data_IF_367692431338
#
_entry.id   IF_367692431338
#
_cell.length_a   1.000
_cell.length_b   1.000
_cell.length_c   1.000
_cell.angle_alpha   90.00
_cell.angle_beta   90.00
_cell.angle_gamma   90.00
#
_symmetry.space_group_name_H-M   'P 1'
#
loop_
_entity.id
_entity.type
_entity.pdbx_description
1 polymer ?
#
# COMPACT_ATOMS: atom_id res chain seq x y z
N UNK A 1 0.97 -11.23 9.23
CA UNK A 1 1.99 -11.48 9.04
C UNK A 1 2.78 -11.15 8.00
N UNK A 2 3.80 -10.36 7.47
CA UNK A 2 4.30 -10.39 6.01
C UNK A 2 5.33 -11.37 5.58
N UNK A 3 5.01 -12.07 4.80
CA UNK A 3 5.92 -12.96 4.00
C UNK A 3 6.97 -12.98 3.52
N UNK A 4 6.75 -11.33 2.96
CA UNK A 4 8.05 -10.92 1.65
C UNK A 4 9.09 -10.29 3.14
N UNK A 5 9.30 -10.17 4.31
CA UNK A 5 10.04 -9.77 5.34
C UNK A 5 11.22 -10.96 5.42
N UNK A 6 10.77 -12.35 4.96
CA UNK A 6 11.83 -13.00 4.47
C UNK A 6 12.87 -12.97 4.07
N UNK A 7 12.69 -12.17 2.68
CA UNK A 7 13.66 -11.66 1.85
C UNK A 7 14.68 -11.20 2.55
N UNK A 8 14.60 -9.93 4.12
CA UNK A 8 15.54 -9.44 4.50
C UNK A 8 16.43 -11.10 4.98
N UNK A 9 15.90 -11.62 5.39
CA UNK A 9 17.19 -13.02 6.04
C UNK A 9 18.23 -13.29 4.73
N UNK A 10 16.99 -13.56 3.70
CA UNK A 10 18.13 -14.29 2.20
C UNK A 10 19.22 -12.88 2.47
N UNK A 11 19.01 -11.35 1.91
CA UNK A 11 20.11 -10.90 1.90
C UNK A 11 21.18 -10.87 3.60
N UNK A 12 20.76 -11.02 4.37
CA UNK A 12 21.51 -11.02 5.57
C UNK A 12 22.30 -12.41 5.84
N UNK A 13 21.70 -13.62 4.67
CA UNK A 13 22.83 -14.61 4.64
C UNK A 13 23.89 -14.34 3.80
N UNK A 14 24.04 -13.43 3.03
CA UNK A 14 24.92 -13.09 2.30
C UNK A 14 26.00 -12.68 2.71
N UNK A 15 25.17 -11.47 3.51
CA UNK A 15 26.11 -10.40 4.47
C UNK A 15 27.24 -11.70 5.58
N UNK A 16 26.77 -12.65 5.62
CA UNK A 16 27.07 -14.20 6.50
C UNK A 16 27.96 -14.45 6.05
N UNK A 17 27.91 -14.82 4.82
CA UNK A 17 28.77 -15.67 3.51
C UNK A 17 30.04 -15.07 3.03
N UNK A 18 29.82 -13.88 2.89
CA UNK A 18 30.81 -12.23 2.45
C UNK A 18 32.00 -12.63 3.06
N UNK A 19 32.32 -12.88 4.28
CA UNK A 19 33.79 -13.29 4.99
C UNK A 19 33.86 -14.65 5.09
N UNK A 20 33.16 -15.67 4.69
CA UNK A 20 33.40 -16.86 4.72
C UNK A 20 34.11 -17.11 3.37
N UNK A 21 33.36 -16.66 2.28
CA UNK A 21 34.16 -16.96 0.71
C UNK A 21 35.42 -15.60 0.46
N UNK A 22 35.60 -14.67 1.08
CA UNK A 22 37.15 -13.53 1.54
C UNK A 22 38.12 -14.76 2.21
N UNK A 23 37.98 -16.09 2.49
CA UNK A 23 38.91 -16.79 2.75
C UNK A 23 40.23 -15.86 4.02
N UNK A 24 39.24 -15.55 5.05
CA UNK A 24 39.75 -14.45 5.68
C UNK A 24 40.37 -15.32 7.07
N UNK A 25 41.56 -15.72 7.75
CA UNK A 25 41.68 -16.79 8.10
C UNK A 25 41.24 -17.25 9.47
N UNK A 26 40.47 -16.45 10.26
CA UNK A 26 39.57 -16.69 11.52
C UNK A 26 38.25 -17.68 11.31
N UNK A 27 38.29 -19.07 11.12
CA UNK A 27 37.44 -19.65 10.38
C UNK A 27 36.71 -20.20 11.15
N UNK A 28 36.68 -20.53 12.76
CA UNK A 28 35.77 -20.99 13.78
C UNK A 28 34.79 -20.26 14.01
N UNK A 29 34.73 -18.61 14.67
CA UNK A 29 33.90 -18.17 15.02
C UNK A 29 32.65 -17.85 13.89
N UNK A 30 33.27 -17.68 12.55
CA UNK A 30 32.36 -17.56 11.37
C UNK A 30 31.33 -18.28 10.39
N UNK A 31 32.23 -19.39 10.97
CA UNK A 31 31.39 -20.91 10.15
C UNK A 31 30.23 -20.86 11.53
N UNK A 32 30.42 -21.26 12.24
CA UNK A 32 29.34 -21.10 14.30
C UNK A 32 28.02 -20.07 13.48
N UNK A 33 27.88 -18.78 13.51
CA UNK A 33 27.50 -17.53 13.32
C UNK A 33 26.53 -17.89 11.58
N UNK A 34 27.33 -18.13 10.44
CA UNK A 34 26.52 -18.85 9.83
C UNK A 34 25.80 -20.16 9.55
N UNK A 35 26.21 -21.12 10.51
CA UNK A 35 25.38 -22.34 10.67
C UNK A 35 24.05 -21.68 11.47
N UNK A 36 24.25 -21.01 12.92
CA UNK A 36 23.05 -20.26 13.65
C UNK A 36 22.18 -19.69 12.89
N UNK A 37 22.97 -18.79 11.66
CA UNK A 37 21.71 -18.17 10.65
C UNK A 37 21.30 -19.05 9.69
N UNK A 38 21.87 -20.24 9.15
CA UNK A 38 21.37 -21.31 8.24
C UNK A 38 20.02 -22.03 9.00
N UNK A 39 20.71 -22.52 10.23
CA UNK A 39 19.08 -23.29 11.14
C UNK A 39 18.34 -21.86 11.70
N UNK A 40 18.45 -20.67 12.01
CA UNK A 40 17.16 -19.89 12.19
C UNK A 40 16.66 -19.29 10.65
N UNK A 41 16.76 -19.65 9.77
CA UNK A 41 16.28 -18.68 8.73
C UNK A 41 15.50 -20.11 8.23
N UNK A 42 15.85 -21.26 8.75
CA UNK A 42 15.62 -22.85 8.46
C UNK A 42 13.96 -23.12 8.97
N UNK A 43 14.60 -22.58 10.33
CA UNK A 43 12.74 -22.52 11.79
C UNK A 43 12.36 -21.91 11.18
N UNK A 44 12.46 -20.45 10.92
CA UNK A 44 11.26 -19.51 10.20
C UNK A 44 11.13 -19.92 9.00
N UNK A 45 11.62 -20.82 7.96
CA UNK A 45 11.13 -20.88 6.68
C UNK A 45 10.06 -22.23 7.22
N UNK A 46 10.22 -23.17 8.33
CA UNK A 46 9.72 -24.16 8.25
C UNK A 46 8.41 -23.68 9.24
N UNK A 47 8.13 -23.22 9.70
CA UNK A 47 7.47 -22.30 10.56
C UNK A 47 5.97 -21.48 9.83
N UNK A 48 6.65 -20.42 9.07
CA UNK A 48 6.02 -20.14 7.90
C UNK A 48 5.58 -20.99 7.04
N UNK A 49 5.63 -22.21 6.41
CA UNK A 49 6.00 -23.12 5.64
C UNK A 49 3.78 -23.07 5.08
N UNK A 50 2.97 -23.45 6.61
CA UNK A 50 1.47 -23.73 6.78
C UNK A 50 1.10 -22.44 6.38
N UNK A 51 1.21 -20.89 6.86
CA UNK A 51 1.04 -20.14 6.36
C UNK A 51 1.04 -19.27 4.76
N UNK A 52 2.21 -19.82 4.17
CA UNK A 52 2.36 -19.72 3.16
C UNK A 52 1.80 -20.57 2.03
N UNK A 53 1.51 -21.57 2.22
CA UNK A 53 0.61 -22.69 1.80
C UNK A 53 -0.79 -22.09 1.65
N UNK A 54 -1.21 -21.33 2.99
CA UNK A 54 -2.65 -20.97 3.21
C UNK A 54 -2.95 -19.52 2.36
N UNK A 55 -1.73 -19.08 2.48
CA UNK A 55 -2.23 -17.39 0.79
C UNK A 55 -1.75 -17.49 0.15
N UNK A 56 -1.29 -18.88 -0.37
CA UNK A 56 -1.25 -19.48 -1.79
C UNK A 56 -3.05 -19.53 -2.51
N UNK A 57 -2.99 -19.99 -1.29
CA UNK A 57 -5.03 -20.28 -2.03
C UNK A 57 -5.59 -18.78 -2.17
N UNK A 58 -5.30 -17.66 -1.54
CA UNK A 58 -5.53 -16.64 -1.91
C UNK A 58 -5.19 -15.78 -2.93
N UNK A 59 -4.90 -16.38 -4.06
CA UNK A 59 -3.49 -15.33 -4.54
C UNK A 59 -4.20 -14.69 -5.69
N UNK A 60 -5.57 -14.61 -5.73
CA UNK A 60 -6.85 -13.79 -6.37
C UNK A 60 -6.77 -11.91 -5.81
N UNK A 61 -6.32 -12.15 -3.95
CA UNK A 61 -6.40 -10.88 -3.87
C UNK A 61 -5.13 -9.97 -3.96
N UNK A 62 -4.31 -10.79 -5.24
CA UNK A 62 -3.13 -10.00 -5.44
C UNK A 62 -3.06 -9.87 -7.09
N UNK A 63 -4.01 -10.34 -7.30
CA UNK A 63 -4.16 -10.41 -9.18
C UNK A 63 -3.92 -9.04 -9.84
N UNK A 64 -4.35 -7.86 -9.27
CA UNK A 64 -3.87 -6.56 -9.79
C UNK A 64 -2.46 -6.28 -9.54
N UNK A 65 -1.56 -7.01 -9.72
CA UNK A 65 0.32 -7.00 -9.60
C UNK A 65 0.86 -7.36 -10.95
N UNK A 66 0.76 -5.98 -11.94
CA UNK A 66 1.41 -6.48 -13.08
C UNK A 66 2.67 -7.37 -13.43
N UNK A 67 2.57 -7.86 -14.48
CA UNK A 67 3.76 -8.52 -14.94
C UNK A 67 4.83 -7.77 -15.48
N UNK A 68 5.62 -7.97 -15.27
CA UNK A 68 7.28 -7.25 -14.86
C UNK A 68 7.36 -6.86 -16.85
N UNK A 69 7.95 -5.55 -16.78
CA UNK A 69 7.86 -4.30 -18.14
C UNK A 69 8.78 -3.21 -17.17
N UNK A 70 8.52 -2.52 -18.59
CA UNK A 70 9.36 -1.52 -18.49
C UNK A 70 8.75 -0.31 -17.20
N UNK A 71 7.80 -0.34 -17.08
CA UNK A 71 7.00 0.05 -15.84
C UNK A 71 7.57 -0.33 -14.40
N UNK A 72 8.36 -1.48 -14.31
CA UNK A 72 8.80 -2.31 -13.29
C UNK A 72 10.11 -1.26 -12.69
N UNK A 73 10.95 -1.11 -13.95
CA UNK A 73 12.00 0.00 -13.95
C UNK A 73 11.60 1.08 -13.14
N UNK A 74 10.50 1.76 -13.53
CA UNK A 74 10.40 2.76 -12.74
C UNK A 74 10.02 2.35 -11.28
N UNK A 75 8.99 1.69 -11.27
CA UNK A 75 9.00 0.97 -9.63
C UNK A 75 10.13 1.36 -9.12
N UNK A 76 10.80 0.02 -9.77
CA UNK A 76 12.40 -0.01 -8.87
C UNK A 76 12.63 1.04 -8.23
N UNK A 77 13.17 2.38 -9.66
CA UNK A 77 13.70 3.14 -9.29
C UNK A 77 13.61 4.54 -8.46
N UNK A 78 12.23 4.32 -8.72
CA UNK A 78 11.37 5.68 -8.27
C UNK A 78 10.19 5.88 -7.69
N UNK A 79 9.35 4.79 -7.21
CA UNK A 79 8.34 4.33 -6.93
C UNK A 79 8.39 3.64 -5.34
N UNK A 80 9.63 2.30 -5.24
CA UNK A 80 9.75 1.43 -4.04
C UNK A 80 10.37 2.27 -2.81
N UNK A 81 11.28 3.31 -2.98
CA UNK A 81 11.87 4.01 -1.89
C UNK A 81 11.74 5.53 -1.89
N UNK A 82 11.50 6.01 -2.99
CA UNK A 82 11.16 8.12 -2.95
C UNK A 82 9.56 8.48 -3.82
N UNK A 83 8.41 7.35 -3.99
CA UNK A 83 7.13 7.79 -3.54
C UNK A 83 6.76 8.69 -4.84
N UNK A 84 7.28 8.07 -6.10
CA UNK A 84 6.46 8.60 -7.32
C UNK A 84 8.10 10.06 -7.31
N UNK A 85 9.21 10.84 -6.91
CA UNK A 85 9.48 11.71 -6.67
C UNK A 85 10.57 11.56 -7.35
N UNK A 86 10.96 12.18 -9.10
CA UNK A 86 12.17 11.94 -9.71
C UNK A 86 13.11 12.43 -9.03
N UNK A 87 12.94 13.91 -8.38
CA UNK A 87 13.98 14.84 -8.01
C UNK A 87 15.04 14.04 -6.82
N UNK A 88 14.00 13.65 -6.39
CA UNK A 88 14.78 13.25 -5.16
C UNK A 88 14.65 11.48 -5.22
N UNK A 89 14.07 10.88 -6.06
CA UNK A 89 14.72 9.62 -6.27
C UNK A 89 16.28 9.73 -7.39
N UNK A 90 16.45 10.77 -8.02
CA UNK A 90 17.69 10.69 -8.82
C UNK A 90 18.89 11.24 -7.69
N UNK A 91 18.57 12.25 -6.59
CA UNK A 91 19.43 12.60 -5.37
C UNK A 91 19.63 11.20 -4.64
N UNK A 92 18.70 10.50 -4.47
CA UNK A 92 18.78 8.79 -3.82
C UNK A 92 19.75 7.90 -3.82
N UNK A 93 19.65 7.93 -5.54
CA UNK A 93 20.21 6.88 -6.57
C UNK A 93 22.00 7.47 -6.52
N UNK A 94 22.31 8.74 -6.76
CA UNK A 94 23.39 9.52 -6.49
C UNK A 94 23.85 9.37 -5.16
N UNK A 95 22.80 9.84 -4.49
CA UNK A 95 24.04 9.85 -2.95
C UNK A 95 24.25 8.53 -2.76
N UNK A 96 23.53 7.60 -2.66
CA UNK A 96 23.14 5.55 -2.43
C UNK A 96 24.26 5.48 -2.97
N UNK A 97 24.57 5.22 -4.23
CA UNK A 97 25.74 4.78 -5.14
C UNK A 97 26.88 5.56 -4.66
N UNK A 98 27.14 6.73 -4.88
CA UNK A 98 28.23 7.08 -4.19
C UNK A 98 29.13 7.25 -3.09
N UNK A 99 27.81 7.32 -2.43
CA UNK A 99 28.19 6.93 -0.66
C UNK A 99 28.93 5.36 -0.47
N UNK A 100 27.94 4.47 -1.18
CA UNK A 100 28.79 2.68 -0.99
C UNK A 100 30.13 2.48 -1.53
N UNK A 101 29.85 3.28 -2.87
CA UNK A 101 30.94 3.51 -3.48
C UNK A 101 32.48 3.72 -2.87
N UNK A 102 32.02 5.17 -2.26
CA UNK A 102 33.29 5.93 -1.53
C UNK A 102 33.46 4.86 0.02
N UNK A 103 32.91 4.32 0.30
CA UNK A 103 32.73 3.56 1.64
C UNK A 103 33.48 2.23 1.80
N UNK A 104 33.55 1.53 0.19
CA UNK A 104 34.58 1.02 -0.29
C UNK A 104 36.02 1.38 0.40
N UNK A 105 36.35 2.43 0.13
CA UNK A 105 38.11 3.04 0.64
C UNK A 105 38.07 2.86 1.91
N UNK A 106 37.13 1.85 2.95
CA UNK A 106 37.38 2.13 4.29
C UNK A 106 36.94 1.00 5.20
N UNK A 107 38.08 0.33 5.98
CA UNK A 107 37.26 -0.74 6.45
C UNK A 107 35.86 -0.97 7.32
N UNK A 108 35.54 0.41 8.07
CA UNK A 108 34.15 0.65 8.81
C UNK A 108 33.05 0.54 7.35
N UNK A 109 33.32 1.52 6.20
CA UNK A 109 32.74 1.33 5.52
C UNK A 109 32.75 0.15 4.33
N UNK A 110 33.40 -0.75 4.00
CA UNK A 110 33.19 -1.90 3.51
C UNK A 110 32.30 -2.41 4.39
N UNK A 111 32.56 -2.40 6.16
CA UNK A 111 31.92 -3.44 7.00
C UNK A 111 29.94 -3.31 7.01
N UNK A 112 30.11 -1.87 6.79
CA UNK A 112 28.88 -1.39 6.42
C UNK A 112 27.99 -1.30 5.19
N UNK A 113 28.54 -1.16 4.09
CA UNK A 113 28.01 -1.80 2.74
C UNK A 113 27.79 -2.87 2.65
N UNK A 114 28.82 -4.50 3.24
CA UNK A 114 28.21 -5.65 3.13
C UNK A 114 26.79 -6.19 3.88
N UNK A 115 26.46 -5.11 4.76
CA UNK A 115 25.29 -5.58 5.32
C UNK A 115 23.90 -4.59 4.74
N UNK A 116 24.50 -3.41 4.15
CA UNK A 116 23.44 -2.33 3.88
C UNK A 116 23.04 -3.09 2.56
N UNK A 117 23.73 -3.51 1.34
CA UNK A 117 23.88 -3.47 0.39
C UNK A 117 22.68 -4.60 -0.29
N UNK A 118 23.20 -6.02 0.57
CA UNK A 118 22.45 -6.78 0.16
C UNK A 118 20.86 -6.49 0.44
N UNK A 119 20.58 -6.05 1.72
CA UNK A 119 19.28 -5.94 2.32
C UNK A 119 18.80 -5.09 1.18
N UNK A 120 19.64 -3.69 0.59
CA UNK A 120 19.09 -3.15 -0.22
C UNK A 120 18.73 -3.53 -2.07
N UNK A 121 18.94 -4.73 -1.76
CA UNK A 121 19.15 -4.82 -3.66
C UNK A 121 18.39 -6.64 -3.27
N UNK A 122 18.60 -7.69 -2.79
CA UNK A 122 18.55 -8.68 -2.38
C UNK A 122 16.91 -9.15 -2.30
N UNK A 123 15.85 -8.39 -1.92
CA UNK A 123 14.47 -8.27 -2.04
C UNK A 123 13.55 -8.19 -3.12
N UNK A 124 14.43 -7.08 -4.26
CA UNK A 124 14.19 -6.63 -5.26
C UNK A 124 14.22 -7.41 -6.15
N UNK A 125 15.26 -7.92 -6.07
CA UNK A 125 15.86 -8.82 -7.06
C UNK A 125 14.88 -10.04 -6.95
N UNK A 126 14.72 -10.95 -5.74
CA UNK A 126 14.40 -12.24 -5.83
C UNK A 126 12.67 -11.67 -6.08
N UNK A 127 12.01 -11.06 -5.77
CA UNK A 127 10.63 -10.91 -6.13
C UNK A 127 10.55 -10.74 -7.60
N UNK A 128 11.62 -9.51 -8.48
CA UNK A 128 11.81 -9.44 -10.01
C UNK A 128 11.86 -10.95 -10.71
N UNK A 129 12.68 -11.67 -10.11
CA UNK A 129 12.77 -13.27 -10.24
C UNK A 129 11.63 -14.30 -10.36
N UNK A 130 11.21 -14.01 -9.07
CA UNK A 130 10.57 -14.96 -8.53
C UNK A 130 8.90 -14.45 -9.80
N UNK A 131 8.07 -13.13 -9.85
CA UNK A 131 7.49 -12.67 -11.05
C UNK A 131 7.78 -13.29 -12.70
N UNK A 132 9.13 -13.37 -12.58
CA UNK A 132 9.53 -13.83 -13.87
C UNK A 132 8.90 -15.33 -14.10
N UNK A 133 9.67 -16.06 -13.13
CA UNK A 133 9.36 -17.60 -13.10
C UNK A 133 8.04 -18.46 -12.33
N UNK A 134 7.07 -17.37 -11.81
CA UNK A 134 5.88 -17.92 -11.90
C UNK A 134 4.71 -16.95 -11.60
N UNK A 135 4.23 -16.31 -10.63
CA UNK A 135 3.12 -15.28 -10.86
C UNK A 135 3.62 -14.06 -11.12
N UNK A 136 3.23 -12.53 -10.94
CA UNK A 136 3.51 -11.62 -10.77
C UNK A 136 3.50 -11.51 -9.26
N UNK A 137 4.52 -11.26 -8.48
CA UNK A 137 4.60 -10.86 -7.18
C UNK A 137 5.54 -9.32 -7.17
N UNK A 138 6.00 -9.10 -7.39
CA UNK A 138 6.62 -7.76 -7.52
C UNK A 138 5.71 -6.52 -7.03
N UNK A 139 6.14 -5.92 -5.87
CA UNK A 139 4.99 -4.84 -5.77
C UNK A 139 6.44 -3.70 -4.73
N UNK A 140 6.26 -2.22 -5.47
CA UNK A 140 7.26 -1.70 -4.20
C UNK A 140 6.89 -1.37 -3.16
N UNK A 141 5.54 -1.55 -2.79
CA UNK A 141 5.31 -1.81 -1.11
C UNK A 141 5.86 -2.71 -0.72
N UNK A 142 5.92 -4.25 -1.29
CA UNK A 142 6.49 -5.28 -0.62
C UNK A 142 8.18 -5.39 -0.05
N UNK A 143 8.99 -4.39 -1.10
CA UNK A 143 10.22 -3.83 -0.90
C UNK A 143 10.69 -2.59 -0.10
N UNK A 144 9.71 -1.43 0.38
CA UNK A 144 9.95 -0.97 1.23
C UNK A 144 10.56 -0.58 2.13
N UNK A 145 10.48 -1.85 2.62
CA UNK A 145 11.17 -2.70 4.09
C UNK A 145 12.74 -1.67 3.81
N UNK A 146 13.37 -1.87 2.35
CA UNK A 146 14.93 -1.69 2.07
C UNK A 146 15.28 -0.08 2.24
N UNK A 147 14.01 1.05 2.52
CA UNK A 147 14.50 2.21 2.56
C UNK A 147 15.51 2.61 3.29
N UNK A 148 15.47 2.07 4.37
CA UNK A 148 16.45 2.61 5.97
C UNK A 148 17.71 1.61 4.92
N UNK A 149 18.22 0.88 4.27
CA UNK A 149 19.34 0.34 3.65
C UNK A 149 19.62 1.06 2.66
N UNK A 150 18.98 1.39 2.25
CA UNK A 150 19.42 2.84 0.67
C UNK A 150 19.96 4.18 1.97
N UNK A 151 19.13 4.10 2.77
CA UNK A 151 20.00 5.68 3.85
C UNK A 151 20.91 5.38 4.30
N UNK A 152 21.25 3.58 4.54
CA UNK A 152 22.89 3.69 4.78
C UNK A 152 23.60 3.99 3.97
N UNK A 153 23.11 3.55 2.93
CA UNK A 153 24.23 3.30 1.42
C UNK A 153 24.87 5.12 1.73
N UNK A 154 23.24 6.08 1.76
CA UNK A 154 23.79 6.79 1.59
C UNK A 154 24.56 7.92 2.48
N UNK A 155 24.46 7.56 3.51
CA UNK A 155 25.26 8.06 4.72
C UNK A 155 26.64 7.13 4.67
N UNK A 156 26.54 6.09 3.75
CA UNK A 156 28.43 5.09 4.03
C UNK A 156 29.11 6.04 3.62
N UNK A 157 29.52 7.47 2.90
CA UNK A 157 30.81 8.27 2.72
C UNK A 157 30.78 8.66 3.94
N UNK A 158 30.37 9.19 4.93
CA UNK A 158 30.28 9.62 6.09
C UNK A 158 32.00 8.68 6.94
N UNK A 159 32.15 7.26 6.57
CA UNK A 159 33.40 6.74 7.08
C UNK A 159 34.44 7.03 6.18
N UNK A 160 34.68 8.01 4.91
CA UNK A 160 35.68 8.38 4.41
C UNK A 160 35.56 10.04 4.50
N UNK A 161 34.71 11.09 4.50
CA UNK A 161 34.82 12.48 4.81
C UNK A 161 35.31 12.74 6.09
N UNK A 162 36.11 13.68 5.75
CA UNK A 162 37.33 14.05 7.15
C UNK A 162 36.57 14.84 8.16
N UNK A 163 36.59 14.82 9.43
CA UNK A 163 35.96 15.48 10.19
C UNK A 163 35.98 16.95 10.17
N UNK A 164 36.49 17.35 9.77
CA UNK A 164 36.57 19.03 9.82
C UNK A 164 35.15 19.26 8.45
N UNK A 165 35.30 18.58 7.76
CA UNK A 165 34.28 18.87 6.93
C UNK A 165 32.47 18.09 6.77
N UNK A 166 33.25 16.94 7.79
CA UNK A 166 31.85 15.99 7.66
C UNK A 166 30.35 16.27 7.96
N UNK A 167 30.25 17.42 9.13
CA UNK A 167 28.86 18.26 9.48
C UNK A 167 28.26 18.82 8.44
N UNK A 168 29.24 19.54 7.93
CA UNK A 168 29.04 20.60 6.61
C UNK A 168 28.16 19.91 5.68
N UNK A 169 28.84 18.79 5.19
CA UNK A 169 28.51 17.91 4.01
C UNK A 169 27.39 16.87 4.50
N UNK A 170 26.92 16.44 5.76
CA UNK A 170 25.44 15.80 6.39
C UNK A 170 24.31 16.94 6.16
N UNK A 171 24.92 18.80 6.80
CA UNK A 171 24.03 19.25 6.91
C UNK A 171 23.29 19.63 5.38
N UNK A 172 24.00 19.84 4.35
CA UNK A 172 23.64 20.60 3.23
C UNK A 172 22.91 18.96 2.16
N UNK A 173 23.54 18.05 2.51
CA UNK A 173 22.86 16.94 2.34
C UNK A 173 21.27 16.70 2.34
N UNK A 174 21.29 16.53 4.10
CA UNK A 174 20.02 16.90 5.07
C UNK A 174 19.16 17.78 4.29
N UNK A 175 19.43 19.09 4.27
CA UNK A 175 18.81 20.03 3.47
C UNK A 175 18.33 20.01 2.69
N UNK A 176 19.17 19.66 1.43
CA UNK A 176 18.80 19.22 -0.32
C UNK A 176 17.49 18.13 -0.23
N UNK A 177 17.80 17.06 0.50
CA UNK A 177 16.47 15.80 0.60
C UNK A 177 15.67 16.56 1.43
N UNK A 178 15.71 17.60 2.54
CA UNK A 178 14.46 17.65 2.89
C UNK A 178 13.44 18.70 2.21
N UNK A 179 14.50 19.43 1.19
CA UNK A 179 13.57 20.16 0.01
C UNK A 179 12.96 20.05 -1.02
N UNK A 180 13.68 18.96 -2.11
CA UNK A 180 13.29 17.98 -2.42
C UNK A 180 12.76 17.05 -2.21
N UNK A 181 12.43 16.49 -1.14
CA UNK A 181 11.23 15.34 -0.65
C UNK A 181 9.68 16.31 0.17
N UNK A 182 10.23 18.01 0.18
CA UNK A 182 9.09 18.72 0.84
C UNK A 182 7.89 18.53 -0.04
N UNK A 183 7.72 18.65 -1.46
CA UNK A 183 6.61 18.45 -2.65
C UNK A 183 5.70 17.41 -2.44
N UNK A 184 6.45 16.36 -2.00
CA UNK A 184 5.52 15.00 -1.89
C UNK A 184 5.38 14.96 -0.19
N UNK A 185 5.89 15.44 0.41
CA UNK A 185 5.58 15.34 2.43
C UNK A 185 4.07 16.05 1.89
N UNK A 186 4.41 17.33 1.54
CA UNK A 186 2.99 18.37 1.50
C UNK A 186 1.87 17.56 0.68
N UNK A 187 2.36 16.74 -0.55
CA UNK A 187 1.11 16.51 -1.14
C UNK A 187 0.31 14.49 -0.54
N UNK A 188 1.07 14.37 0.24
CA UNK A 188 0.96 13.14 1.63
C UNK A 188 -0.13 13.58 2.61
N UNK A 189 -0.31 14.99 2.72
CA UNK A 189 -0.84 15.56 3.87
C UNK A 189 -2.41 16.42 3.38
N UNK A 190 -2.71 16.01 2.35
CA UNK A 190 -3.78 16.12 1.35
C UNK A 190 -4.73 15.55 1.49
N UNK A 191 -6.53 16.01 1.67
CA UNK A 191 -7.44 15.38 2.11
C UNK A 191 -7.43 13.73 1.06
N UNK A 192 -7.09 14.44 -0.21
CA UNK A 192 -7.14 13.44 -1.26
C UNK A 192 -6.05 12.62 -1.66
N UNK A 193 -4.58 12.75 -0.46
CA UNK A 193 -3.74 12.15 -1.03
C UNK A 193 -3.59 10.54 -1.06
N UNK A 194 -4.88 9.61 -0.41
CA UNK A 194 -5.20 8.10 -0.30
C UNK A 194 -5.93 7.64 -1.29
N UNK A 195 -5.45 7.74 -2.99
CA UNK A 195 -5.71 7.13 -3.97
C UNK A 195 -6.85 8.12 -4.49
N UNK A 196 -6.49 9.37 -4.24
CA UNK A 196 -8.14 10.56 -4.44
C UNK A 196 -9.32 9.60 -3.81
N UNK A 197 -9.42 9.49 -2.41
CA UNK A 197 -10.12 9.42 -1.94
C UNK A 197 -10.82 10.58 -1.19
N UNK A 198 -11.71 11.28 -1.25
CA UNK A 198 -12.21 12.10 -0.15
C UNK A 198 -13.20 11.41 1.06
N UNK A 199 -13.48 10.46 1.51
CA UNK A 199 -14.32 9.72 2.35
C UNK A 199 -14.87 10.64 3.41
N UNK A 200 -13.93 11.42 3.97
CA UNK A 200 -14.64 12.57 5.03
C UNK A 200 -15.62 13.94 4.41
N UNK A 201 -15.01 14.01 3.37
CA UNK A 201 -16.39 14.92 2.63
C UNK A 201 -17.35 14.43 1.95
N UNK A 202 -17.69 12.83 1.65
CA UNK A 202 -18.52 12.47 1.75
C UNK A 202 -19.52 11.90 2.36
N UNK A 203 -18.86 11.60 3.66
CA UNK A 203 -19.38 11.31 5.09
C UNK A 203 -19.92 12.89 5.95
N UNK A 204 -19.08 13.87 5.22
CA UNK A 204 -19.76 15.22 5.93
C UNK A 204 -20.57 15.61 4.90
N UNK A 205 -21.04 15.51 3.36
CA UNK A 205 -21.92 15.54 3.23
C UNK A 205 -23.22 14.83 3.17
N UNK A 206 -23.39 13.77 3.44
CA UNK A 206 -24.58 13.10 3.80
C UNK A 206 -24.68 13.51 5.45
N UNK A 207 -23.91 14.03 6.02
CA UNK A 207 -24.30 14.32 7.52
C UNK A 207 -25.24 15.44 6.99
N UNK A 208 -24.46 16.47 6.31
CA UNK A 208 -25.63 17.94 6.02
C UNK A 208 -26.42 18.10 5.64
N UNK A 209 -26.72 16.95 4.88
CA UNK A 209 -27.87 16.68 3.69
C UNK A 209 -29.04 16.17 4.30
N UNK A 210 -28.63 15.30 5.42
CA UNK A 210 -29.61 14.43 6.36
C UNK A 210 -30.16 15.50 7.20
N UNK A 211 -29.61 16.48 7.99
CA UNK A 211 -29.63 17.32 8.96
C UNK A 211 -31.36 18.40 8.35
N UNK A 212 -31.11 18.15 7.42
CA UNK A 212 -32.27 18.89 6.54
C UNK A 212 -33.34 18.37 6.47
N UNK A 213 -33.35 16.67 6.41
CA UNK A 213 -34.72 15.99 6.21
C UNK A 213 -35.05 15.82 7.52
N UNK A 214 -36.47 15.47 7.76
CA UNK A 214 -37.03 15.33 9.24
C UNK A 214 -36.69 14.04 10.09
N UNK A 215 -36.90 14.84 11.49
CA UNK A 215 -36.19 13.99 12.71
C UNK A 215 -37.19 11.94 12.40
N UNK A 216 -35.83 11.37 12.41
CA UNK A 216 -36.56 10.20 12.35
C UNK A 216 -37.00 9.50 11.18
N UNK A 217 -37.11 9.93 9.96
CA UNK A 217 -37.45 9.19 8.83
C UNK A 217 -36.33 8.13 8.47
N UNK A 218 -37.16 7.10 7.88
CA UNK A 218 -36.48 5.79 7.16
C UNK A 218 -35.45 6.05 6.22
N UNK A 219 -34.37 6.07 6.25
CA UNK A 219 -33.73 6.45 5.04
C UNK A 219 -32.99 4.85 4.68
N UNK A 220 -32.93 4.97 3.20
CA UNK A 220 -31.74 3.51 2.86
C UNK A 220 -30.18 4.34 2.01
N UNK A 221 -29.61 3.05 2.25
CA UNK A 221 -28.54 3.44 1.15
C UNK A 221 -27.86 2.34 0.42
N UNK A 222 -27.20 2.49 -0.42
CA UNK A 222 -26.45 1.81 -1.19
C UNK A 222 -25.59 1.93 -2.09
N UNK A 223 -24.67 0.83 -1.56
CA UNK A 223 -22.93 1.10 -1.99
C UNK A 223 -22.92 0.36 -3.09
N UNK A 224 -22.29 1.14 -4.20
CA UNK A 224 -21.74 0.51 -5.21
C UNK A 224 -20.13 0.45 -5.37
N UNK A 225 -19.63 -0.35 -6.09
CA UNK A 225 -18.21 -0.31 -6.05
C UNK A 225 -17.16 0.35 -5.89
N UNK A 226 -16.11 0.11 -5.39
CA UNK A 226 -14.89 0.77 -5.22
C UNK A 226 -14.10 0.91 -5.72
N UNK A 227 -13.68 2.12 -6.72
CA UNK A 227 -12.68 2.04 -8.18
C UNK A 227 -11.26 1.57 -7.60
N UNK A 228 -10.79 0.81 -8.63
CA UNK A 228 -9.59 0.30 -8.68
C UNK A 228 -9.91 -1.35 -7.60
N UNK A 229 -11.12 -1.60 -6.87
CA UNK A 229 -11.25 -2.38 -5.19
C UNK A 229 -12.34 -3.69 -5.97
N UNK A 230 -12.16 -3.83 -6.94
CA UNK A 230 -13.63 -5.32 -7.46
C UNK A 230 -14.49 -5.53 -6.52
N UNK A 231 -13.22 -6.21 -5.38
CA UNK A 231 -14.35 -7.13 -4.00
C UNK A 231 -14.85 -6.08 -2.96
N UNK A 232 -14.41 -4.96 -3.12
CA UNK A 232 -15.11 -3.56 -2.28
C UNK A 232 -15.77 -2.71 -2.26
N UNK A 233 -16.70 -2.29 -1.77
CA UNK A 233 -17.82 -1.36 -1.88
C UNK A 233 -17.39 0.11 -0.97
N UNK A 234 -18.17 0.81 -1.32
CA UNK A 234 -18.05 2.24 -0.67
C UNK A 234 -18.94 2.18 0.53
N UNK A 235 -19.28 0.92 1.18
CA UNK A 235 -19.57 0.66 2.60
C UNK A 235 -18.30 1.32 3.55
N UNK A 236 -17.28 1.01 2.81
CA UNK A 236 -16.10 1.42 3.67
C UNK A 236 -15.56 2.78 4.14
N UNK A 237 -16.51 4.06 3.40
CA UNK A 237 -16.83 4.96 3.88
C UNK A 237 -17.50 5.18 5.16
N UNK A 238 -18.76 4.29 5.29
CA UNK A 238 -19.80 4.03 6.23
C UNK A 238 -18.85 3.50 7.59
N UNK A 239 -17.90 2.58 7.34
CA UNK A 239 -16.97 1.94 8.51
C UNK A 239 -16.25 2.58 9.28
N UNK A 240 -15.59 3.95 8.04
CA UNK A 240 -14.59 5.23 8.58
C UNK A 240 -15.42 6.10 9.13
N UNK A 241 -16.76 6.45 9.21
CA UNK A 241 -17.36 7.35 9.30
C UNK A 241 -18.70 7.24 9.61
N UNK A 242 -18.93 6.22 10.68
CA UNK A 242 -20.06 5.74 11.12
C UNK A 242 -21.23 6.40 11.65
N UNK A 243 -20.72 7.68 12.40
CA UNK A 243 -21.97 9.01 12.95
C UNK A 243 -22.54 9.65 11.55
N UNK A 244 -22.17 9.49 10.74
CA UNK A 244 -22.36 10.01 9.47
C UNK A 244 -23.94 8.80 8.90
N UNK A 245 -23.93 8.15 9.36
CA UNK A 245 -24.98 7.02 8.52
C UNK A 245 -25.87 6.25 9.92
N UNK A 246 -25.27 6.54 10.74
CA UNK A 246 -26.69 5.91 11.89
C UNK A 246 -27.56 6.72 11.57
N UNK A 247 -28.04 5.13 11.79
CA UNK A 247 -29.20 4.67 11.26
C UNK A 247 -30.04 4.64 10.22
N UNK A 248 -29.08 4.29 9.13
CA UNK A 248 -29.61 4.49 7.64
C UNK A 248 -29.27 2.84 7.43
N UNK A 249 -30.79 2.19 6.85
CA UNK A 249 -30.33 0.85 6.53
C UNK A 249 -29.73 0.69 4.96
N UNK A 250 -28.98 -0.30 5.06
CA UNK A 250 -28.55 -1.21 3.93
C UNK A 250 -29.46 -2.12 3.37
N UNK A 251 -30.25 -1.98 2.03
CA UNK A 251 -31.22 -2.83 1.78
C UNK A 251 -30.68 -4.12 1.18
N UNK A 252 -29.41 -3.85 0.21
CA UNK A 252 -28.45 -5.48 -0.55
C UNK A 252 -27.67 -5.88 0.80
N UNK A 253 -27.58 -5.17 1.70
CA UNK A 253 -26.36 -6.09 3.15
C UNK A 253 -27.18 -7.33 3.00
N UNK A 254 -26.19 -8.61 2.92
CA UNK A 254 -26.59 -10.05 3.29
C UNK A 254 -25.62 -10.26 4.15
N UNK A 255 -24.64 -10.29 4.54
CA UNK A 255 -23.63 -10.37 5.44
C UNK A 255 -22.77 -9.40 5.59
N UNK A 256 -22.53 -8.58 6.97
CA UNK A 256 -21.23 -7.80 7.29
C UNK A 256 -19.76 -8.70 7.00
N UNK A 257 -18.93 -7.46 6.69
CA UNK A 257 -17.75 -8.27 6.95
C UNK A 257 -17.04 -8.49 7.81
N UNK A 258 -17.59 -8.45 9.24
CA UNK A 258 -17.16 -9.11 10.74
C UNK A 258 -17.71 -10.56 10.36
N UNK A 259 -19.25 -11.11 9.41
CA UNK A 259 -19.32 -12.23 9.79
C UNK A 259 -19.46 -12.56 8.45
N UNK A 260 -18.61 -12.27 7.43
CA UNK A 260 -18.43 -13.11 6.18
C UNK A 260 -16.83 -13.86 6.44
N UNK A 261 -16.61 -14.93 5.39
CA UNK A 261 -15.68 -15.70 5.59
C UNK A 261 -14.36 -14.67 4.50
N UNK A 262 -14.38 -13.47 4.59
CA UNK A 262 -13.70 -12.42 3.42
C UNK A 262 -13.58 -11.43 4.53
N UNK A 263 -12.45 -10.11 3.25
CA UNK A 263 -12.32 -9.07 4.30
C UNK A 263 -13.14 -8.15 3.81
N UNK A 264 -14.05 -8.42 3.26
CA UNK A 264 -15.31 -7.44 2.83
C UNK A 264 -16.97 -8.05 3.00
N UNK A 265 -17.84 -7.09 2.77
CA UNK A 265 -19.51 -7.57 2.96
C UNK A 265 -19.57 -8.17 1.90
N UNK A 266 -20.63 -8.90 1.68
CA UNK A 266 -21.51 -9.47 1.15
C UNK A 266 -22.73 -8.55 0.56
N UNK A 267 -22.88 -8.70 -0.94
CA UNK A 267 -24.18 -8.13 -1.13
C UNK A 267 -25.18 -8.60 -1.80
N UNK A 268 -26.66 -8.52 -1.49
CA UNK A 268 -27.93 -9.10 -2.60
C UNK A 268 -27.24 -8.25 -4.00
N UNK A 269 -27.39 -8.83 -5.10
CA UNK A 269 -27.52 -7.79 -6.52
C UNK A 269 -27.91 -6.76 -7.02
N UNK A 270 -27.78 -5.53 -7.51
CA UNK A 270 -28.77 -4.47 -7.13
C UNK A 270 -30.13 -4.26 -8.13
N UNK A 271 -30.31 -5.73 -8.83
CA UNK A 271 -31.93 -6.08 -9.20
C UNK A 271 -32.75 -6.22 -8.52
N UNK A 272 -32.01 -6.74 -6.93
CA UNK A 272 -32.68 -7.12 -5.99
C UNK A 272 -33.43 -5.76 -4.95
N UNK A 273 -32.81 -4.51 -5.72
CA UNK A 273 -32.81 -3.14 -5.03
C UNK A 273 -34.35 -3.05 -4.69
N UNK A 274 -34.94 -2.74 -6.05
CA UNK A 274 -36.80 -2.91 -6.20
C UNK A 274 -37.78 -3.27 -5.24
N UNK A 275 -36.98 -4.69 -4.35
CA UNK A 275 -37.72 -5.34 -3.52
C UNK A 275 -37.50 -5.81 -2.17
N UNK A 276 -36.11 -4.87 -1.92
CA UNK A 276 -35.28 -4.66 -0.74
C UNK A 276 -35.78 -3.21 0.19
N UNK A 277 -35.72 -2.34 -0.82
CA UNK A 277 -35.75 -1.11 -0.23
C UNK A 277 -36.68 -0.58 0.96
N UNK A 278 -38.35 -1.71 0.81
CA UNK A 278 -38.83 -1.25 1.54
C UNK A 278 -39.83 -0.10 1.79
N UNK A 279 -40.43 0.53 2.82
CA UNK A 279 -40.53 2.63 2.99
C UNK A 279 -39.64 3.57 3.20
N UNK A 280 -38.65 3.35 2.52
CA UNK A 280 -37.79 4.66 2.76
C UNK A 280 -38.12 5.61 2.09
N UNK A 281 -38.08 7.00 2.69
CA UNK A 281 -38.80 8.25 2.03
C UNK A 281 -37.25 8.74 0.91
N UNK A 282 -36.20 8.56 1.39
CA UNK A 282 -35.01 8.94 0.80
C UNK A 282 -33.86 7.51 0.47
N UNK A 283 -33.12 7.42 -0.13
CA UNK A 283 -32.72 5.80 -1.20
C UNK A 283 -31.19 7.35 -1.07
N UNK A 284 -29.56 6.78 -0.54
CA UNK A 284 -28.85 7.66 -1.10
C UNK A 284 -28.14 6.43 -1.74
N UNK A 285 -27.62 6.86 -2.80
CA UNK A 285 -26.48 5.97 -3.75
C UNK A 285 -24.92 6.64 -3.18
N UNK A 286 -23.78 5.46 -3.46
CA UNK A 286 -22.59 5.73 -3.02
C UNK A 286 -22.17 5.39 -4.11
N UNK A 287 -21.54 5.81 -4.92
CA UNK A 287 -20.32 4.65 -6.18
C UNK A 287 -19.33 4.74 -6.39
N UNK A 288 -18.51 4.36 -7.43
CA UNK A 288 -16.88 4.48 -7.54
C UNK A 288 -17.41 6.14 -9.01
N UNK A 289 -16.66 6.83 -9.89
CA UNK A 289 -16.72 7.19 -10.49
C UNK A 289 -16.36 6.22 -11.87
N UNK A 290 -15.35 5.18 -11.85
CA UNK A 290 -15.35 3.82 -12.23
C UNK A 290 -15.37 2.47 -11.53
N UNK A 291 -16.05 1.50 -11.85
CA UNK A 291 -17.53 1.61 -12.63
C UNK A 291 -18.53 2.47 -11.84
N UNK A 292 -19.27 3.00 -12.95
CA UNK A 292 -20.37 4.21 -12.49
C UNK A 292 -21.72 3.27 -12.68
N UNK A 293 -22.25 3.40 -11.50
CA UNK A 293 -23.46 2.46 -11.12
C UNK A 293 -24.60 3.45 -11.13
N UNK A 294 -24.91 4.70 -11.77
CA UNK A 294 -25.55 5.61 -11.00
C UNK A 294 -26.97 5.48 -12.41
N UNK A 295 -26.46 4.60 -13.46
CA UNK A 295 -27.18 4.66 -14.71
C UNK A 295 -28.41 3.11 -13.99
N UNK A 296 -27.53 2.35 -13.55
CA UNK A 296 -28.27 0.64 -13.34
C UNK A 296 -29.39 1.42 -11.94
N UNK A 297 -28.34 2.05 -11.14
CA UNK A 297 -29.11 2.16 -9.75
C UNK A 297 -30.65 3.17 -10.09
N UNK A 298 -29.93 4.37 -10.96
CA UNK A 298 -31.58 5.06 -11.04
C UNK A 298 -32.63 4.58 -11.63
N UNK A 299 -32.35 3.10 -12.79
CA UNK A 299 -33.00 2.38 -13.43
C UNK A 299 -34.28 1.87 -12.37
N UNK A 300 -33.53 1.39 -11.65
CA UNK A 300 -34.03 0.07 -10.59
C UNK A 300 -34.75 0.75 -9.46
N UNK A 301 -34.62 1.99 -9.37
CA UNK A 301 -35.60 2.96 -8.38
C UNK A 301 -36.32 3.82 -9.47
N UNK A 302 -36.09 3.37 -10.44
CA UNK A 302 -37.39 4.90 -10.91
C UNK A 302 -38.83 3.82 -11.24
N UNK A 303 -38.27 2.35 -11.37
CA UNK A 303 -39.41 1.05 -11.33
C UNK A 303 -39.90 1.17 -10.00
N UNK A 304 -39.98 2.04 -8.68
CA UNK A 304 -40.68 2.11 -7.88
C UNK A 304 -40.91 3.07 -7.19
N UNK A 305 -40.85 4.60 -8.48
CA UNK A 305 -41.36 5.50 -8.19
C UNK A 305 -39.89 6.37 -7.45
N UNK A 306 -38.91 6.47 -7.62
CA UNK A 306 -37.97 6.87 -6.90
C UNK A 306 -37.53 7.84 -8.20
N UNK A 307 -36.98 9.12 -7.63
CA UNK A 307 -36.10 10.20 -8.61
C UNK A 307 -35.00 10.55 -8.12
N UNK A 308 -34.06 11.07 -8.94
CA UNK A 308 -32.57 11.61 -8.52
C UNK A 308 -32.96 13.18 -7.98
N UNK A 309 -33.19 14.01 -6.61
CA UNK A 309 -33.05 15.29 -6.50
C UNK A 309 -32.11 15.93 -6.19
N UNK A 310 -30.61 15.35 -6.29
CA UNK A 310 -29.65 15.44 -5.69
C UNK A 310 -28.09 14.79 -6.21
N UNK A 311 -27.05 15.16 -6.25
CA UNK A 311 -26.55 14.68 -7.25
C UNK A 311 -25.09 15.23 -6.85
N UNK A 312 -23.96 14.91 -6.36
CA UNK A 312 -22.80 15.33 -5.92
C UNK A 312 -21.36 14.60 -6.13
N UNK A 313 -19.96 15.39 -6.52
CA UNK A 313 -19.40 14.52 -6.55
C UNK A 313 -18.38 15.09 -5.44
N UNK A 314 -17.51 13.54 -4.88
CA UNK A 314 -16.15 14.29 -4.15
C UNK A 314 -15.06 13.14 -4.62
N UNK A 315 -14.11 13.88 -5.34
CA UNK A 315 -13.19 13.08 -5.99
C UNK A 315 -13.49 11.87 -6.71
N UNK A 316 -13.38 10.50 -6.59
CA UNK A 316 -13.79 9.17 -6.83
C UNK A 316 -15.26 8.76 -6.40
N UNK A 317 -15.89 9.35 -5.95
CA UNK A 317 -16.89 9.12 -5.25
C UNK A 317 -17.90 9.62 -5.71
N UNK A 318 -19.53 9.48 -6.20
CA UNK A 318 -20.26 10.11 -6.89
C UNK A 318 -21.28 9.75 -5.47
N UNK A 319 -22.32 10.85 -5.21
CA UNK A 319 -23.34 10.97 -4.04
C UNK A 319 -24.92 11.13 -4.81
N UNK A 320 -25.80 10.53 -4.41
CA UNK A 320 -27.09 10.61 -4.97
C UNK A 320 -28.05 10.38 -4.13
N UNK A 321 -29.05 11.32 -3.75
CA UNK A 321 -29.86 11.08 -3.47
C UNK A 321 -31.46 11.10 -4.14
N UNK A 322 -32.10 10.20 -3.81
CA UNK A 322 -33.41 9.84 -4.70
C UNK A 322 -34.34 10.07 -3.33
N UNK A 323 -35.84 10.62 -3.56
CA UNK A 323 -36.51 10.84 -2.92
C UNK A 323 -38.05 10.51 -4.32
N UNK A 324 -39.09 10.21 -3.29
CA UNK A 324 -40.26 9.45 -4.13
C UNK A 324 -41.25 10.95 -4.29
#
# INVERSE_FOLDING_TARGET
MFLYLVLVTLGHGITAALPLIRRNTRKRPLWRAAWSWVAAAGITVAALTPLALTSSEQSAQIDWIQHISTHTVQEVLLTQWFTKNPAFAVFGCVVASGGALLALRSDRGRSLVAVALPWAVVPTVVLIVASLVTNPLYSPRYVAFGAPAAALCMGAAVTVVPDRVVRRVIAAAVIVAAALSAPTWVQQRTVTAKDDSAWNQVAALIRSERAKEPAGQDDAIVYGPLERHPLATSRIIEETYPAAFAGIRDPLLESPAVRADGLWETQRPLTDLPGTIGNAKSVWLLTAVSPDERNTVTKQLAAVGYHPDGTWQKARTWVIRYSR
#
